data_IF_472358287832
#
_entry.id   IF_472358287832
#
_cell.length_a   1.000
_cell.length_b   1.000
_cell.length_c   1.000
_cell.angle_alpha   90.00
_cell.angle_beta   90.00
_cell.angle_gamma   90.00
#
_symmetry.space_group_name_H-M   'P 1'
#
loop_
_entity.id
_entity.type
_entity.pdbx_description
1 polymer ?
#
# COMPACT_ATOMS: atom_id res chain seq x y z
N UNK A 1 18.40 9.95 2.65
CA UNK A 1 16.90 9.31 2.79
C UNK A 1 16.65 8.23 2.14
N UNK A 2 16.15 6.91 2.41
CA UNK A 2 16.05 6.43 1.47
C UNK A 2 15.07 6.06 0.89
N UNK A 3 14.56 5.32 -0.33
CA UNK A 3 13.31 5.54 -0.88
C UNK A 3 11.74 5.36 0.08
N UNK A 4 11.79 4.84 0.93
CA UNK A 4 10.82 4.27 1.52
C UNK A 4 10.55 5.28 2.91
N UNK A 5 11.95 5.81 3.08
CA UNK A 5 12.21 6.63 4.03
C UNK A 5 11.16 7.85 4.05
N UNK A 6 11.76 8.63 2.50
CA UNK A 6 11.03 9.13 1.60
C UNK A 6 9.71 9.18 1.41
N UNK A 7 8.95 8.64 0.74
CA UNK A 7 7.91 7.72 1.19
C UNK A 7 7.15 8.16 2.02
N UNK A 8 7.71 7.55 3.40
CA UNK A 8 6.54 7.73 4.67
C UNK A 8 7.19 9.34 5.19
N UNK A 9 8.00 10.22 4.78
CA UNK A 9 7.75 11.50 5.46
C UNK A 9 7.30 12.40 4.17
N UNK A 10 7.18 12.24 2.91
CA UNK A 10 6.81 12.49 2.39
C UNK A 10 6.26 12.60 0.62
N UNK A 11 5.73 11.39 1.12
CA UNK A 11 5.31 10.84 0.13
C UNK A 11 3.81 11.45 -0.05
N UNK A 12 2.97 12.11 0.54
CA UNK A 12 1.54 12.86 1.04
C UNK A 12 1.48 13.49 -0.45
N UNK A 13 2.37 13.94 -0.63
CA UNK A 13 2.02 14.99 -2.03
C UNK A 13 1.53 14.35 -3.39
N UNK A 14 0.26 14.93 -3.90
CA UNK A 14 0.24 13.68 -5.12
C UNK A 14 1.23 14.79 -6.01
N UNK A 15 2.00 14.03 -6.90
CA UNK A 15 2.81 14.26 -8.04
C UNK A 15 2.72 13.19 -9.23
N UNK A 16 2.34 12.25 -8.92
CA UNK A 16 2.29 11.46 -10.18
C UNK A 16 1.28 11.06 -10.92
N UNK A 17 1.03 11.86 -11.95
CA UNK A 17 -0.47 11.17 -13.15
C UNK A 17 -0.70 9.99 -13.41
N UNK A 18 -2.01 9.87 -14.23
CA UNK A 18 -2.17 8.37 -14.17
C UNK A 18 -1.16 7.37 -15.14
N UNK A 19 -0.46 7.79 -16.17
CA UNK A 19 0.55 7.45 -16.96
C UNK A 19 1.87 7.05 -16.13
N UNK A 20 2.59 8.03 -14.94
CA UNK A 20 3.55 8.06 -14.37
C UNK A 20 2.83 6.83 -13.12
N UNK A 21 2.21 6.76 -13.13
CA UNK A 21 1.50 6.05 -11.84
C UNK A 21 1.56 4.47 -12.10
N UNK A 22 0.72 4.30 -13.56
CA UNK A 22 0.82 3.40 -14.53
C UNK A 22 2.05 2.10 -14.84
N UNK A 23 2.69 3.04 -15.13
CA UNK A 23 4.49 2.91 -15.32
C UNK A 23 4.95 2.33 -13.90
N UNK A 24 5.09 3.45 -12.79
CA UNK A 24 5.48 2.52 -11.66
C UNK A 24 5.06 1.10 -11.33
N UNK A 25 3.77 1.30 -11.26
CA UNK A 25 2.51 0.33 -10.67
C UNK A 25 2.58 -1.02 -11.75
N UNK A 26 3.36 -0.91 -13.00
CA UNK A 26 2.99 -2.20 -13.98
C UNK A 26 1.86 -2.43 -14.05
N UNK A 27 0.93 -1.72 -14.45
CA UNK A 27 -0.52 -1.92 -14.20
C UNK A 27 -0.95 -0.74 -15.63
N UNK A 28 -2.19 -1.16 -16.34
CA UNK A 28 -3.10 -1.06 -17.56
C UNK A 28 -3.42 0.64 -17.10
N UNK A 29 -3.00 1.49 -17.73
CA UNK A 29 -3.74 2.79 -17.62
C UNK A 29 -5.35 2.51 -17.32
N UNK A 30 -6.24 2.33 -18.18
CA UNK A 30 -7.26 1.78 -18.46
C UNK A 30 -8.05 1.34 -16.92
N UNK A 31 -7.15 0.09 -16.30
CA UNK A 31 -7.65 -0.37 -15.00
C UNK A 31 -7.77 0.81 -13.97
N UNK A 32 -6.82 2.03 -14.13
CA UNK A 32 -6.41 3.03 -13.19
C UNK A 32 -7.57 3.75 -12.92
N UNK A 33 -8.20 4.47 -14.34
CA UNK A 33 -8.86 5.06 -14.65
C UNK A 33 -10.37 4.50 -14.41
N UNK A 34 -10.69 3.20 -15.28
CA UNK A 34 -11.46 2.63 -13.98
C UNK A 34 -12.03 2.13 -12.90
N UNK A 35 -11.23 2.38 -12.00
CA UNK A 35 -11.29 2.08 -10.64
C UNK A 35 -11.59 3.45 -10.31
N UNK A 36 -11.08 4.42 -10.62
CA UNK A 36 -11.20 5.76 -9.86
C UNK A 36 -12.67 6.59 -10.86
N UNK A 37 -12.76 6.11 -11.84
CA UNK A 37 -14.05 5.96 -12.59
C UNK A 37 -15.08 5.29 -11.57
N UNK A 38 -15.25 4.44 -11.40
CA UNK A 38 -16.42 3.51 -10.19
C UNK A 38 -16.35 3.78 -8.55
N UNK A 39 -15.42 5.05 -8.57
CA UNK A 39 -15.38 5.35 -7.20
C UNK A 39 -14.53 4.08 -6.05
N UNK A 40 -13.56 3.33 -7.08
CA UNK A 40 -13.13 2.41 -6.22
C UNK A 40 -12.12 2.91 -5.25
N UNK A 41 -11.42 3.75 -6.34
CA UNK A 41 -10.15 4.54 -5.39
C UNK A 41 -10.40 5.92 -5.43
N UNK A 42 -10.60 6.00 -4.01
CA UNK A 42 -11.45 7.61 -3.28
C UNK A 42 -10.02 8.27 -2.39
N UNK A 43 -8.83 8.27 -2.92
CA UNK A 43 -7.78 9.04 -2.21
C UNK A 43 -8.05 10.37 -1.92
N UNK A 44 -7.51 11.11 -1.24
CA UNK A 44 -7.50 12.34 -1.26
C UNK A 44 -6.74 13.21 -1.91
N UNK A 45 -5.69 12.38 -2.56
CA UNK A 45 -5.21 13.02 -3.37
C UNK A 45 -5.81 13.30 -5.00
N UNK A 46 -6.81 12.50 -4.87
CA UNK A 46 -7.60 12.52 -5.94
C UNK A 46 -9.10 13.92 -6.03
N UNK A 47 -8.95 14.29 -5.09
CA UNK A 47 -9.63 15.66 -5.19
C UNK A 47 -9.22 16.85 -6.43
N UNK A 48 -10.26 16.94 -7.09
CA UNK A 48 -9.78 17.77 -8.17
C UNK A 48 -9.44 19.05 -7.70
N UNK A 49 -8.03 19.03 -7.83
CA UNK A 49 -7.67 20.89 -7.77
C UNK A 49 -7.69 21.30 -9.04
N UNK A 50 -7.59 22.59 -9.35
CA UNK A 50 -7.58 23.95 -10.29
C UNK A 50 -6.91 23.11 -11.94
N UNK A 51 -5.93 21.70 -11.48
CA UNK A 51 -5.74 21.31 -12.68
C UNK A 51 -6.82 20.20 -12.82
N UNK A 52 -7.48 19.75 -13.94
CA UNK A 52 -8.43 18.90 -14.51
C UNK A 52 -7.35 17.55 -14.56
N UNK A 53 -6.24 17.34 -13.96
CA UNK A 53 -5.50 16.03 -14.36
C UNK A 53 -5.10 15.53 -12.25
N UNK A 54 -5.81 14.01 -12.24
CA UNK A 54 -5.78 13.18 -10.82
C UNK A 54 -4.42 13.18 -10.97
N UNK A 55 -3.59 13.33 -10.07
CA UNK A 55 -2.65 13.09 -9.35
C UNK A 55 -2.55 12.07 -8.08
N UNK A 56 -1.73 11.10 -7.91
CA UNK A 56 -1.50 10.25 -7.18
C UNK A 56 -0.22 10.66 -6.43
N UNK A 57 -0.35 10.19 -4.92
CA UNK A 57 0.65 10.57 -4.41
C UNK A 57 1.59 9.01 -3.90
N UNK A 58 2.73 9.01 -3.99
CA UNK A 58 3.83 7.54 -3.54
C UNK A 58 2.80 6.55 -2.36
N UNK A 59 1.78 7.49 -1.38
CA UNK A 59 0.75 6.27 -0.81
C UNK A 59 -0.25 5.26 -1.61
N UNK A 60 -0.42 6.62 -2.41
CA UNK A 60 -1.70 5.98 -3.37
C UNK A 60 -1.05 5.06 -4.18
N UNK A 61 0.40 4.86 -4.36
CA UNK A 61 1.06 4.36 -5.86
C UNK A 61 1.25 2.50 -4.70
N UNK A 62 1.62 2.79 -3.40
CA UNK A 62 1.70 1.64 -2.48
C UNK A 62 0.32 0.80 -2.01
N UNK A 63 -0.71 1.70 -2.04
CA UNK A 63 -1.71 1.02 -1.68
C UNK A 63 -2.47 0.34 -3.04
N UNK A 64 -2.27 0.90 -4.41
CA UNK A 64 -2.63 0.64 -5.57
C UNK A 64 -1.81 -0.85 -6.10
N UNK A 65 -0.89 -0.75 -5.68
CA UNK A 65 0.56 -1.83 -6.12
C UNK A 65 -0.41 -3.36 -5.53
N UNK A 66 -0.47 -2.89 -4.21
CA UNK A 66 -0.85 -3.86 -3.26
C UNK A 66 -2.07 -4.63 -3.53
N UNK A 67 -3.43 -3.98 -3.81
CA UNK A 67 -4.63 -3.80 -4.38
C UNK A 67 -4.97 -4.87 -5.79
N UNK A 68 -3.47 -4.30 -6.75
CA UNK A 68 -3.53 -4.90 -8.03
C UNK A 68 -3.03 -6.68 -7.42
N UNK A 69 -2.54 -6.87 -6.90
CA UNK A 69 -1.79 -7.65 -6.31
C UNK A 69 -2.55 -8.62 -5.85
N UNK A 70 -3.82 -8.13 -4.81
CA UNK A 70 -4.81 -9.02 -4.25
C UNK A 70 -5.86 -8.90 -5.31
N UNK A 71 -6.33 -8.41 -6.48
CA UNK A 71 -6.96 -9.15 -7.03
C UNK A 71 -6.36 -9.83 -8.15
N UNK A 72 -5.03 -10.20 -7.93
CA UNK A 72 -4.49 -11.15 -9.31
C UNK A 72 -4.83 -12.24 -8.30
N UNK A 73 -4.68 -12.40 -6.85
CA UNK A 73 -5.04 -13.65 -5.89
C UNK A 73 -6.55 -13.59 -5.46
N UNK A 74 -7.40 -13.19 -6.25
CA UNK A 74 -8.89 -13.30 -6.25
C UNK A 74 -9.56 -12.40 -5.81
N UNK A 75 -9.30 -11.29 -5.08
CA UNK A 75 -10.05 -10.46 -4.22
C UNK A 75 -10.84 -9.16 -5.54
N UNK A 76 -12.04 -9.07 -4.80
CA UNK A 76 -12.68 -8.18 -5.49
C UNK A 76 -12.08 -6.93 -5.19
N UNK A 77 -12.13 -5.89 -6.48
CA UNK A 77 -11.29 -4.63 -6.50
C UNK A 77 -11.99 -3.49 -5.27
N UNK A 78 -12.71 -3.74 -4.89
CA UNK A 78 -13.01 -2.83 -3.23
C UNK A 78 -12.62 -3.25 -2.51
N UNK A 79 -12.80 -4.67 -2.10
CA UNK A 79 -12.11 -5.66 -1.14
C UNK A 79 -11.01 -5.58 -1.27
N UNK A 80 -10.30 -5.28 -2.21
CA UNK A 80 -8.96 -5.56 -2.64
C UNK A 80 -7.82 -4.07 -1.93
N UNK A 81 -8.53 -3.12 -2.48
CA UNK A 81 -8.32 -1.51 -1.85
C UNK A 81 -8.44 -1.55 -0.66
N UNK A 82 -9.43 -1.78 0.21
CA UNK A 82 -9.98 -1.84 1.51
C UNK A 82 -8.66 -2.22 2.22
N UNK A 83 -8.33 -3.84 1.80
CA UNK A 83 -7.42 -4.79 2.65
C UNK A 83 -6.13 -3.74 2.33
N UNK A 84 -5.98 -3.72 0.88
CA UNK A 84 -4.22 -3.15 1.42
C UNK A 84 -4.17 -1.58 1.61
N UNK A 85 -5.34 -0.79 1.89
CA UNK A 85 -5.47 0.20 2.56
C UNK A 85 -4.95 -0.19 4.13
N UNK A 86 -5.91 -1.10 4.63
CA UNK A 86 -5.91 -1.30 6.39
C UNK A 86 -4.30 -1.99 6.24
N UNK A 87 -3.64 -2.72 5.35
CA UNK A 87 -2.56 -3.18 5.34
C UNK A 87 -1.19 -2.28 5.68
N UNK A 88 -0.92 -1.18 4.58
CA UNK A 88 -0.20 0.09 4.51
C UNK A 88 -0.61 1.01 5.72
N UNK A 89 -1.85 1.00 6.41
CA UNK A 89 -1.78 2.74 7.44
C UNK A 89 -1.35 1.08 8.41
N UNK A 90 -1.54 0.16 8.37
CA UNK A 90 -0.76 -0.97 9.94
C UNK A 90 0.24 -0.78 10.03
N UNK A 91 1.30 -1.07 8.60
CA UNK A 91 2.33 -1.00 8.15
C UNK A 91 3.26 0.25 8.48
N UNK A 92 2.78 1.31 8.01
CA UNK A 92 3.32 2.98 8.33
C UNK A 92 3.19 3.22 10.12
N UNK A 93 2.12 2.69 11.04
CA UNK A 93 1.92 2.57 12.43
C UNK A 93 2.99 1.78 13.03
N UNK A 94 3.92 0.53 12.55
CA UNK A 94 5.16 0.08 12.95
C UNK A 94 6.66 1.15 12.01
N UNK A 95 6.28 1.42 11.16
CA UNK A 95 6.88 2.58 10.78
C UNK A 95 7.18 3.59 11.79
N UNK A 96 6.29 4.48 11.84
CA UNK A 96 6.23 6.12 12.29
C UNK A 96 6.52 5.48 13.74
N UNK A 97 5.97 4.48 14.58
CA UNK A 97 6.65 4.74 15.96
C UNK A 97 7.87 4.18 16.25
N UNK A 98 8.78 3.59 14.93
CA UNK A 98 10.06 3.15 14.88
C UNK A 98 11.01 4.41 15.21
N UNK A 99 10.60 5.34 13.81
CA UNK A 99 10.93 6.55 13.82
C UNK A 99 10.91 7.31 14.62
N UNK A 100 9.97 7.38 15.77
CA UNK A 100 9.86 8.63 16.96
C UNK A 100 10.53 7.73 17.83
N UNK A 101 10.59 6.90 18.32
CA UNK A 101 11.74 6.11 19.68
C UNK A 101 13.24 6.28 19.19
N UNK A 102 14.03 6.92 17.95
CA UNK A 102 15.03 7.07 18.14
C UNK A 102 15.83 5.84 18.18
N UNK A 103 15.14 4.70 17.88
CA UNK A 103 16.27 2.86 17.95
C UNK A 103 16.78 3.27 16.41
N UNK A 104 17.26 2.63 15.92
CA UNK A 104 18.10 2.11 14.53
C UNK A 104 16.91 1.22 13.80
N UNK A 105 15.92 1.60 13.62
CA UNK A 105 15.17 0.79 13.00
C UNK A 105 14.95 1.45 11.83
N UNK A 106 16.18 0.69 11.15
CA UNK A 106 16.41 0.23 10.05
C UNK A 106 15.44 0.37 8.85
N UNK A 107 14.63 1.24 8.23
CA UNK A 107 13.43 0.79 7.44
C UNK A 107 13.18 -0.74 6.83
N UNK A 108 14.64 -1.29 6.82
CA UNK A 108 14.87 -2.43 6.09
C UNK A 108 14.50 -3.60 7.20
N UNK A 109 13.53 -3.38 7.95
CA UNK A 109 12.70 -5.05 8.57
C UNK A 109 10.94 -4.22 7.92
N UNK A 110 10.54 -3.70 7.19
CA UNK A 110 9.19 -3.57 6.30
C UNK A 110 9.45 -4.85 5.61
N UNK A 111 10.80 -5.21 4.72
CA UNK A 111 10.47 -6.26 4.38
C UNK A 111 9.80 -7.30 4.25
N UNK A 112 9.77 -7.79 6.02
CA UNK A 112 9.28 -8.97 6.42
C UNK A 112 7.91 -8.56 6.87
N UNK A 113 7.32 -7.74 6.48
CA UNK A 113 5.49 -6.94 6.78
C UNK A 113 4.85 -8.05 6.14
N UNK A 114 4.07 -9.12 6.67
CA UNK A 114 3.27 -10.05 6.12
C UNK A 114 1.39 -9.35 6.82
N UNK A 115 0.88 -9.42 5.86
CA UNK A 115 -0.29 -8.80 5.92
C UNK A 115 -0.98 -10.43 6.18
N UNK A 116 -2.09 -10.27 7.06
CA UNK A 116 -3.00 -11.76 7.11
C UNK A 116 -4.27 -11.10 6.95
N UNK A 117 -5.18 -11.60 5.85
CA UNK A 117 -6.58 -11.27 5.33
C UNK A 117 -7.65 -12.12 5.35
N UNK A 118 -8.12 -11.86 6.58
CA UNK A 118 -9.41 -13.05 6.71
C UNK A 118 -10.75 -12.73 6.28
N UNK A 119 -11.47 -13.18 5.85
CA UNK A 119 -13.06 -13.28 5.61
C UNK A 119 -13.91 -12.36 6.57
N UNK A 120 -14.81 -11.49 5.43
CA UNK A 120 -15.25 -10.63 6.27
C UNK A 120 -16.83 -11.26 6.15
N UNK A 121 -18.06 -11.02 7.03
CA UNK A 121 -19.49 -11.49 6.59
C UNK A 121 -20.08 -10.23 6.37
N UNK A 122 -19.78 -10.27 4.77
CA UNK A 122 -20.53 -8.78 4.15
C UNK A 122 -19.79 -7.27 4.74
N UNK A 123 -18.65 -7.39 5.00
CA UNK A 123 -18.09 -5.97 5.06
C UNK A 123 -16.59 -5.89 4.92
N UNK A 124 -15.95 -4.84 5.03
CA UNK A 124 -14.38 -4.70 4.48
C UNK A 124 -13.75 -5.83 4.81
N UNK A 125 -12.24 -6.77 4.62
CA UNK A 125 -11.69 -7.63 5.21
C UNK A 125 -11.40 -7.07 5.90
N UNK A 126 -11.44 -8.12 7.33
CA UNK A 126 -10.06 -8.05 8.43
C UNK A 126 -8.75 -8.32 8.41
N UNK A 127 -8.13 -7.18 8.42
CA UNK A 127 -6.29 -6.71 8.24
C UNK A 127 -6.28 -6.90 9.76
N UNK A 128 -4.90 -7.75 9.70
CA UNK A 128 -3.63 -7.30 10.18
C UNK A 128 -2.40 -7.74 10.00
N UNK A 129 -1.39 -6.71 10.23
CA UNK A 129 0.08 -6.76 9.79
C UNK A 129 0.89 -7.31 10.82
N UNK A 130 1.86 -8.43 10.81
CA UNK A 130 2.77 -8.52 11.31
C UNK A 130 4.48 -8.24 10.42
N UNK A 131 5.25 -8.32 11.39
CA UNK A 131 6.75 -8.38 10.91
C UNK A 131 7.27 -9.43 11.24
N UNK A 132 7.64 -10.06 10.34
CA UNK A 132 8.58 -10.95 10.01
C UNK A 132 9.83 -11.43 10.69
N UNK A 133 10.12 -11.95 12.32
CA UNK A 133 11.29 -11.67 12.78
C UNK A 133 11.03 -10.49 14.43
N UNK A 134 10.26 -10.31 14.45
CA UNK A 134 9.93 -9.57 16.01
C UNK A 134 8.63 -9.75 16.73
N UNK A 135 7.69 -10.57 15.91
CA UNK A 135 6.56 -10.88 16.95
C UNK A 135 6.24 -12.54 16.74
N UNK A 136 6.33 -12.97 17.58
CA UNK A 136 5.34 -14.35 17.52
C UNK A 136 4.13 -13.95 17.04
N UNK A 137 3.46 -14.59 15.79
CA UNK A 137 2.48 -14.15 14.87
C UNK A 137 1.70 -15.66 15.68
N UNK A 138 0.69 -14.83 17.14
CA UNK A 138 0.09 -15.97 17.52
C UNK A 138 -1.31 -15.78 16.76
N UNK A 139 -1.07 -17.06 15.56
CA UNK A 139 -1.87 -17.49 15.09
C UNK A 139 -3.32 -17.54 15.19
N UNK A 140 -3.68 -17.93 16.93
CA UNK A 140 -4.68 -18.22 17.82
C UNK A 140 -5.87 -17.32 17.42
N UNK A 141 -5.94 -16.24 16.98
CA UNK A 141 -6.71 -14.84 16.32
C UNK A 141 -7.37 -15.48 15.10
N UNK A 142 -6.62 -16.00 14.44
CA UNK A 142 -6.73 -16.22 13.18
C UNK A 142 -7.17 -17.95 12.77
N UNK A 143 -7.33 -18.55 13.58
CA UNK A 143 -7.68 -19.59 13.38
C UNK A 143 -9.24 -19.87 14.45
N UNK A 144 -10.39 -19.30 13.87
CA UNK A 144 -11.65 -18.98 13.76
C UNK A 144 -11.97 -20.09 12.76
N UNK A 145 -11.35 -21.11 12.43
CA UNK A 145 -11.33 -22.07 11.68
C UNK A 145 -11.77 -21.31 9.93
N UNK A 146 -11.54 -20.04 9.85
CA UNK A 146 -12.00 -19.39 8.41
C UNK A 146 -10.62 -19.14 7.79
N UNK A 147 -10.51 -19.86 6.56
CA UNK A 147 -9.25 -19.12 5.59
C UNK A 147 -8.91 -17.58 5.23
N UNK A 148 -7.69 -17.53 5.06
CA UNK A 148 -6.51 -16.43 5.59
C UNK A 148 -5.65 -16.47 4.23
N UNK A 149 -5.57 -15.10 3.83
CA UNK A 149 -4.26 -14.81 2.91
C UNK A 149 -3.43 -14.49 3.41
N UNK A 150 -1.91 -14.97 3.36
CA UNK A 150 -1.03 -13.89 3.86
C UNK A 150 -0.14 -13.50 2.43
N UNK A 151 -0.35 -12.15 2.92
CA UNK A 151 0.75 -11.44 1.65
C UNK A 151 1.61 -10.41 2.07
N UNK A 152 2.72 -10.44 1.73
CA UNK A 152 4.02 -10.15 1.70
C UNK A 152 4.09 -8.34 0.98
N UNK A 153 3.19 -7.88 2.04
CA UNK A 153 3.13 -6.48 2.10
C UNK A 153 4.05 -5.28 2.08
N UNK A 154 5.10 -5.80 2.74
CA UNK A 154 5.91 -5.09 3.14
C UNK A 154 7.51 -4.56 1.73
N UNK A 155 7.26 -5.87 1.36
CA UNK A 155 8.18 -6.10 0.17
C UNK A 155 7.83 -5.39 -0.89
N UNK A 156 6.04 -5.60 -0.82
CA UNK A 156 5.48 -4.48 -2.23
C UNK A 156 5.11 -3.42 -2.18
N UNK A 157 5.61 -2.59 -1.01
CA UNK A 157 6.22 -1.09 -0.22
C UNK A 157 7.36 -0.32 -0.71
N UNK A 158 8.30 -1.08 -0.23
CA UNK A 158 9.26 -0.93 -0.62
C UNK A 158 9.53 -0.85 -2.19
N UNK A 159 9.69 -1.62 -2.95
CA UNK A 159 9.29 -1.84 -4.37
C UNK A 159 9.07 -0.66 -4.87
N UNK A 160 7.61 -0.48 -4.61
CA UNK A 160 6.54 1.13 -5.10
C UNK A 160 7.53 2.13 -4.84
N UNK A 161 8.22 2.20 -3.54
CA UNK A 161 9.02 3.39 -2.55
C UNK A 161 10.04 3.81 -3.62
N UNK A 162 11.03 2.42 -4.16
CA UNK A 162 12.37 2.74 -4.94
C UNK A 162 12.21 2.90 -6.17
N UNK A 163 10.46 2.40 -7.38
CA UNK A 163 10.63 2.96 -8.31
C UNK A 163 10.17 4.61 -8.55
N UNK A 164 9.06 5.00 -7.45
CA UNK A 164 8.59 6.26 -7.33
C UNK A 164 9.15 7.50 -6.99
N UNK A 165 10.30 6.93 -6.52
CA UNK A 165 11.64 7.74 -6.17
C UNK A 165 12.65 8.06 -7.10
N UNK A 166 13.00 6.67 -8.04
CA UNK A 166 13.85 6.89 -9.17
C UNK A 166 13.19 7.55 -10.34
N UNK A 167 11.30 7.18 -10.73
CA UNK A 167 10.58 8.21 -11.31
C UNK A 167 11.08 9.98 -11.09
N UNK A 168 11.04 10.23 -9.57
CA UNK A 168 11.26 11.98 -9.30
C UNK A 168 12.31 11.90 -9.58
N UNK A 169 13.41 11.31 -9.72
CA UNK A 169 14.81 11.62 -9.97
C UNK A 169 15.13 11.80 -11.82
N UNK A 170 14.00 11.47 -12.58
CA UNK A 170 14.55 11.57 -13.78
C UNK A 170 13.67 12.66 -14.80
N UNK A 171 12.75 13.05 -13.92
CA UNK A 171 11.65 14.41 -14.07
C UNK A 171 12.31 15.58 -13.85
N UNK A 172 13.41 15.73 -13.00
CA UNK A 172 13.93 17.03 -11.97
C UNK A 172 15.24 17.24 -12.77
#
# INVERSE_FOLDING_TARGET
>A
MTPLQWMIEEGDEPEFDVHAAAQILEADVTTLQTWAARGITNFSGLRPGRSRKRLYSAHDLAILRAALLLVALGFRPPHAVSAAGQAYIDALGFLTAGIKRGEDWQCAEIAGAVALIGASDGGAPNVRVAITGRHEISFTDLFSGRPVVTFACGLVFEQVAERAHAWRKEDA
#
